data_IF_422088916071
#
_entry.id   IF_422088916071
#
_cell.length_a   1.000
_cell.length_b   1.000
_cell.length_c   1.000
_cell.angle_alpha   90.00
_cell.angle_beta   90.00
_cell.angle_gamma   90.00
#
_symmetry.space_group_name_H-M   'P 1'
#
loop_
_entity.id
_entity.type
_entity.pdbx_description
1 polymer ?
#
# COMPACT_ATOMS: atom_id res chain seq x y z
N UNK A 1 21.72 12.66 49.18
CA UNK A 1 20.06 12.05 48.28
C UNK A 1 19.69 12.88 46.95
N UNK A 2 19.92 14.04 46.94
CA UNK A 2 19.59 14.67 45.60
C UNK A 2 20.49 14.10 44.48
N UNK A 3 21.42 13.17 44.55
CA UNK A 3 21.88 12.59 43.70
C UNK A 3 20.83 11.50 42.39
N UNK A 4 20.35 11.14 43.07
CA UNK A 4 19.65 9.62 42.60
C UNK A 4 18.03 10.20 42.16
N UNK A 5 17.55 11.51 42.72
CA UNK A 5 16.25 11.73 41.49
C UNK A 5 17.22 12.44 40.60
N UNK A 6 18.24 12.75 39.48
CA UNK A 6 18.86 13.07 38.40
C UNK A 6 18.65 12.16 37.30
N UNK A 7 19.02 11.04 38.03
CA UNK A 7 18.98 9.68 37.23
C UNK A 7 17.77 9.64 36.46
N UNK A 8 16.35 9.14 37.45
CA UNK A 8 15.17 9.02 36.95
C UNK A 8 14.91 10.01 36.31
N UNK A 9 15.27 11.06 35.95
CA UNK A 9 14.72 12.33 35.18
C UNK A 9 15.02 11.91 33.97
N UNK A 10 16.97 11.86 33.70
CA UNK A 10 17.04 11.21 32.64
C UNK A 10 16.71 10.04 32.11
N UNK A 11 16.34 9.01 32.61
CA UNK A 11 15.43 7.77 31.84
C UNK A 11 14.36 8.24 31.08
N UNK A 12 13.35 8.91 31.87
CA UNK A 12 12.24 9.18 31.17
C UNK A 12 12.33 10.50 30.28
N UNK A 13 13.43 10.86 30.14
CA UNK A 13 13.75 11.64 28.85
C UNK A 13 13.92 10.82 27.95
N UNK A 14 14.47 9.92 27.71
CA UNK A 14 15.19 9.12 26.78
C UNK A 14 13.76 8.22 26.14
N UNK A 15 13.01 8.13 27.04
CA UNK A 15 11.77 7.19 26.34
C UNK A 15 11.16 7.99 25.41
N UNK A 16 10.48 9.00 25.40
CA UNK A 16 10.01 9.91 24.40
C UNK A 16 10.64 10.31 23.44
N UNK A 17 12.12 10.03 23.05
CA UNK A 17 12.62 10.26 21.58
C UNK A 17 12.88 9.24 20.89
N UNK A 18 12.15 7.96 21.56
CA UNK A 18 12.08 6.88 20.77
C UNK A 18 11.16 6.22 19.99
N UNK A 19 9.70 7.28 19.86
CA UNK A 19 8.79 7.41 18.98
C UNK A 19 9.40 8.31 17.61
N UNK A 20 10.12 8.21 16.93
CA UNK A 20 10.78 9.15 15.76
C UNK A 20 9.67 8.22 14.74
N UNK A 21 8.35 8.35 14.17
CA UNK A 21 7.63 8.07 13.19
C UNK A 21 8.31 8.43 12.24
N UNK A 22 8.79 7.02 11.30
CA UNK A 22 9.85 7.03 10.62
C UNK A 22 9.03 7.67 9.14
N UNK A 23 9.63 8.84 8.88
CA UNK A 23 9.60 9.90 8.21
C UNK A 23 9.26 8.96 6.84
N UNK A 24 7.97 9.02 6.19
CA UNK A 24 7.55 9.10 5.18
C UNK A 24 8.01 9.60 3.86
N UNK A 25 8.49 8.71 2.87
CA UNK A 25 8.75 9.20 1.54
C UNK A 25 7.43 9.73 0.64
N UNK A 26 7.89 10.99 0.03
CA UNK A 26 6.58 11.49 -0.32
C UNK A 26 5.75 10.76 -1.00
N UNK A 27 6.05 9.73 -2.07
CA UNK A 27 6.01 8.63 -2.75
C UNK A 27 4.36 7.90 -1.42
N UNK A 28 5.08 7.56 -0.44
CA UNK A 28 3.83 6.83 0.52
C UNK A 28 2.97 7.54 1.25
N UNK A 29 3.56 9.22 1.25
CA UNK A 29 2.26 10.24 2.14
C UNK A 29 0.98 9.60 0.58
N UNK A 30 1.68 9.96 -0.83
CA UNK A 30 0.57 10.23 -1.57
C UNK A 30 -0.15 8.91 -2.14
N UNK A 31 0.38 7.50 -1.71
CA UNK A 31 -0.16 6.26 -1.16
C UNK A 31 -1.41 6.13 0.21
N UNK A 32 -1.15 6.86 0.93
CA UNK A 32 -1.99 6.77 1.42
C UNK A 32 -3.16 7.27 1.45
N UNK A 33 -4.34 6.29 1.65
CA UNK A 33 -6.12 7.05 1.58
C UNK A 33 -6.65 5.65 0.67
N UNK A 34 -8.26 6.23 0.62
CA UNK A 34 -9.39 5.48 -0.07
C UNK A 34 -8.93 4.94 -1.35
N UNK A 35 -9.18 4.27 -2.25
CA UNK A 35 -8.76 4.10 -3.84
C UNK A 35 -9.80 3.32 -3.77
N UNK A 36 -10.58 4.12 -5.27
CA UNK A 36 -12.09 3.22 -5.90
C UNK A 36 -11.40 2.45 -6.67
N UNK A 37 -11.66 1.57 -6.99
CA UNK A 37 -11.22 0.46 -8.20
C UNK A 37 -12.35 0.91 -9.88
N UNK A 38 -11.86 1.69 -10.49
CA UNK A 38 -12.10 2.39 -11.68
C UNK A 38 -11.81 1.51 -12.41
N UNK A 39 -10.98 0.74 -13.43
CA UNK A 39 -10.82 -0.34 -14.42
C UNK A 39 -10.24 -1.08 -13.45
N UNK A 40 -10.16 -3.15 -14.56
CA UNK A 40 -9.13 -3.60 -14.63
C UNK A 40 -8.97 -4.30 -15.50
N UNK A 41 -7.99 -4.25 -16.08
CA UNK A 41 -7.30 -4.84 -17.49
C UNK A 41 -6.16 -6.16 -17.31
N UNK A 42 -5.56 -6.27 -19.06
CA UNK A 42 -4.91 -7.48 -18.72
C UNK A 42 -4.83 -7.87 -20.65
N UNK A 43 -3.78 -9.04 -20.86
CA UNK A 43 -3.70 -9.87 -21.90
C UNK A 43 -4.17 -11.05 -21.82
N UNK A 44 -5.11 -11.61 -22.84
CA UNK A 44 -5.23 -12.80 -23.45
C UNK A 44 -4.34 -13.03 -24.83
N UNK A 45 -3.13 -13.83 -24.70
CA UNK A 45 -2.22 -14.10 -25.90
C UNK A 45 -2.12 -12.61 -26.46
N UNK A 46 -2.31 -12.59 -27.59
CA UNK A 46 -2.20 -11.15 -28.19
C UNK A 46 -3.17 -9.69 -27.82
N UNK A 47 -3.97 -9.75 -27.40
CA UNK A 47 -5.06 -9.33 -27.24
C UNK A 47 -5.08 -7.99 -25.96
N UNK A 48 -4.85 -6.77 -25.70
CA UNK A 48 -5.20 -6.32 -24.18
C UNK A 48 -6.66 -5.88 -24.63
N UNK A 49 -7.15 -6.06 -23.31
CA UNK A 49 -8.17 -5.40 -22.85
C UNK A 49 -8.58 -4.63 -21.75
N UNK A 50 -9.01 -3.85 -21.69
CA UNK A 50 -9.65 -2.91 -20.36
C UNK A 50 -11.04 -3.07 -20.17
N UNK A 51 -11.34 -3.23 -18.85
CA UNK A 51 -12.29 -3.49 -18.25
C UNK A 51 -13.13 -2.06 -17.52
N UNK A 52 -13.79 -1.38 -17.88
CA UNK A 52 -14.58 -0.18 -16.92
C UNK A 52 -14.83 -1.14 -15.79
N UNK A 53 -14.76 -0.17 -14.17
CA UNK A 53 -15.80 -0.70 -13.42
C UNK A 53 -16.24 -0.01 -12.62
N UNK A 54 -17.87 -0.72 -12.46
CA UNK A 54 -19.19 0.43 -11.97
C UNK A 54 -18.39 1.04 -10.45
N UNK A 55 -18.61 2.29 -10.53
CA UNK A 55 -19.07 3.03 -9.10
C UNK A 55 -19.83 2.46 -7.83
N UNK A 56 -20.80 1.17 -8.15
CA UNK A 56 -21.48 0.87 -7.37
C UNK A 56 -21.56 -1.23 -7.71
N UNK A 57 -21.77 -1.73 -7.14
CA UNK A 57 -21.30 -1.66 -5.80
C UNK A 57 -19.64 -1.19 -5.87
N UNK A 58 -19.39 -0.22 -4.55
CA UNK A 58 -18.14 -0.02 -4.57
C UNK A 58 -17.48 -0.72 -4.12
N UNK A 59 -16.32 -1.14 -5.25
CA UNK A 59 -14.91 -1.98 -4.88
C UNK A 59 -13.68 -0.74 -4.66
N UNK A 60 -12.59 -0.85 -3.32
CA UNK A 60 -11.81 -0.10 -3.01
C UNK A 60 -11.04 -0.53 -1.63
N UNK A 61 -9.79 0.04 -2.12
CA UNK A 61 -8.37 -0.35 -1.54
C UNK A 61 -8.17 0.55 -0.57
N UNK A 62 -8.24 0.40 0.88
CA UNK A 62 -7.79 1.01 1.48
C UNK A 62 -6.14 0.77 2.67
N UNK A 63 -5.71 1.69 1.92
CA UNK A 63 -3.86 1.70 2.34
C UNK A 63 -4.08 2.32 3.96
N UNK A 64 -3.37 2.25 4.55
CA UNK A 64 -3.28 2.75 5.98
C UNK A 64 -1.88 3.34 6.39
N UNK A 65 -1.24 4.35 7.32
CA UNK A 65 0.13 4.58 7.64
C UNK A 65 0.75 3.37 8.22
N UNK A 66 -0.09 2.51 9.02
CA UNK A 66 0.27 1.59 9.85
C UNK A 66 0.98 0.27 9.57
N UNK A 67 0.79 0.64 8.11
CA UNK A 67 1.41 -0.48 7.09
C UNK A 67 0.14 -1.88 6.85
N UNK A 68 -0.80 -1.41 7.37
CA UNK A 68 -2.35 -2.49 6.68
C UNK A 68 -2.91 -2.05 5.27
N UNK A 69 -3.42 -2.98 4.70
CA UNK A 69 -4.24 -2.62 3.34
C UNK A 69 -5.60 -4.06 3.92
N UNK A 70 -6.33 -2.93 3.04
CA UNK A 70 -7.91 -3.84 3.08
C UNK A 70 -8.50 -3.35 2.00
N UNK A 71 -8.84 -4.88 1.34
CA UNK A 71 -10.14 -4.53 0.11
C UNK A 71 -11.34 -4.55 0.12
N UNK A 72 -12.07 -3.98 -0.34
CA UNK A 72 -13.48 -4.18 -0.23
C UNK A 72 -14.12 -4.67 -1.79
N UNK A 73 -14.91 -5.29 -2.22
CA UNK A 73 -15.65 -5.87 -3.05
C UNK A 73 -14.25 -7.18 -4.00
N UNK A 74 -15.41 -7.63 -4.87
CA UNK A 74 -15.39 -9.42 -5.18
C UNK A 74 -13.58 -9.32 -5.99
N UNK A 75 -13.28 -8.21 -6.49
CA UNK A 75 -12.21 -7.73 -7.61
C UNK A 75 -10.66 -7.89 -6.83
N UNK A 76 -10.84 -7.66 -5.28
CA UNK A 76 -10.09 -7.23 -4.65
C UNK A 76 -9.75 -8.38 -3.67
N UNK A 77 -10.38 -9.40 -3.49
CA UNK A 77 -9.94 -10.55 -2.88
C UNK A 77 -8.35 -10.78 -2.33
N UNK A 78 -7.65 -11.03 -3.67
CA UNK A 78 -6.30 -10.84 -3.72
C UNK A 78 -5.34 -9.87 -2.70
N UNK A 79 -6.24 -8.59 -1.99
CA UNK A 79 -6.03 -7.35 -1.43
C UNK A 79 -6.29 -7.66 -0.16
N UNK A 80 -6.79 -8.63 -0.17
CA UNK A 80 -6.75 -8.88 1.58
C UNK A 80 -5.71 -9.49 2.71
N UNK A 81 -4.72 -8.43 2.49
CA UNK A 81 -3.45 -8.74 2.82
C UNK A 81 -3.63 -7.92 4.41
N UNK A 82 -2.96 -8.80 5.31
CA UNK A 82 -2.82 -8.08 6.74
C UNK A 82 -1.48 -6.70 6.83
N UNK A 83 -0.85 -6.82 5.25
CA UNK A 83 0.38 -6.05 5.99
C UNK A 83 1.33 -5.52 4.80
N UNK A 84 1.43 -4.49 4.69
CA UNK A 84 2.22 -4.34 2.74
C UNK A 84 3.86 -3.13 3.36
N UNK A 85 4.31 -3.78 2.51
CA UNK A 85 5.85 -2.73 2.18
C UNK A 85 6.04 -2.16 1.30
N UNK A 86 6.01 -0.99 0.65
CA UNK A 86 6.86 -0.32 -0.36
C UNK A 86 8.27 -0.20 -0.70
N UNK A 87 8.62 -1.19 -1.83
CA UNK A 87 10.13 -1.08 -2.06
C UNK A 87 10.39 -0.43 -3.35
N UNK A 88 11.40 -0.38 -3.23
CA UNK A 88 12.19 0.62 -5.22
C UNK A 88 13.34 -0.45 -5.15
N UNK A 89 12.97 -0.84 -6.18
CA UNK A 89 13.71 -2.56 -7.08
C UNK A 89 14.41 -1.27 -8.55
N UNK A 90 15.44 -1.07 -8.88
CA UNK A 90 15.76 -0.70 -10.23
C UNK A 90 15.26 0.95 -9.54
N UNK A 91 14.13 1.62 -11.10
CA UNK A 91 13.70 2.47 -11.29
C UNK A 91 12.23 2.47 -10.99
N UNK A 92 11.86 0.75 -10.42
CA UNK A 92 10.36 0.72 -10.09
C UNK A 92 10.37 0.57 -8.90
N UNK A 93 8.79 1.41 -8.33
CA UNK A 93 7.95 1.23 -7.35
C UNK A 93 7.24 -0.20 -7.02
N UNK A 94 7.72 -1.14 -6.18
CA UNK A 94 6.77 -1.96 -5.92
C UNK A 94 5.82 -2.18 -4.67
N UNK A 95 4.32 -2.84 -4.74
CA UNK A 95 3.86 -2.68 -3.41
C UNK A 95 4.36 -4.26 -3.23
N UNK A 96 4.80 -4.66 -2.09
CA UNK A 96 4.44 -5.98 -1.31
C UNK A 96 3.92 -5.95 -0.72
N UNK A 97 3.08 -7.27 -0.30
CA UNK A 97 2.10 -7.61 -0.37
C UNK A 97 1.69 -8.77 0.44
N UNK A 98 2.59 -9.17 2.27
CA UNK A 98 2.12 -10.21 3.08
C UNK A 98 1.39 -10.64 3.68
N UNK A 99 0.73 -12.21 3.99
CA UNK A 99 0.47 -12.76 4.33
C UNK A 99 0.51 -13.75 5.47
N UNK A 100 0.18 -14.50 6.73
CA UNK A 100 0.29 -15.19 7.31
C UNK A 100 1.68 -16.31 7.09
N UNK A 101 1.45 -16.53 6.01
CA UNK A 101 1.87 -17.90 5.35
C UNK A 101 2.53 -17.90 3.73
N UNK A 102 2.63 -16.65 3.31
CA UNK A 102 3.58 -16.63 2.07
C UNK A 102 4.40 -15.44 1.73
N UNK A 103 5.34 -15.78 1.25
CA UNK A 103 6.56 -15.02 0.65
C UNK A 103 5.83 -14.49 0.05
N UNK A 104 6.24 -12.69 -0.05
CA UNK A 104 5.70 -11.35 -0.42
C UNK A 104 4.95 -11.52 -1.72
N UNK A 105 3.48 -10.74 -1.77
CA UNK A 105 3.62 -10.99 -3.42
C UNK A 105 3.69 -9.51 -3.81
N UNK A 106 4.55 -8.85 -4.90
CA UNK A 106 5.33 -7.94 -5.06
C UNK A 106 4.54 -7.72 -6.87
N UNK A 107 3.42 -6.05 -6.64
CA UNK A 107 3.15 -5.78 -7.80
C UNK A 107 3.90 -4.67 -8.29
N UNK A 108 4.14 -3.97 -9.10
CA UNK A 108 4.12 -3.16 -9.22
C UNK A 108 3.42 -1.56 -9.34
N UNK A 109 3.96 -0.78 -8.66
CA UNK A 109 3.22 0.58 -8.57
C UNK A 109 3.63 1.59 -8.82
N UNK A 110 2.51 2.33 -9.77
CA UNK A 110 2.25 3.67 -10.09
C UNK A 110 1.56 4.74 -9.35
N UNK A 111 1.87 5.53 -8.98
CA UNK A 111 1.13 6.69 -8.60
C UNK A 111 1.16 8.33 -9.83
N UNK A 112 0.12 8.62 -10.25
CA UNK A 112 0.03 10.13 -10.29
C UNK A 112 -0.80 10.53 -10.60
N UNK A 113 -0.88 11.75 -9.69
CA UNK A 113 -2.14 12.70 -9.23
C UNK A 113 -2.74 11.61 -8.28
N UNK A 114 -4.03 11.42 -8.70
CA UNK A 114 -5.27 10.77 -7.67
C UNK A 114 -5.47 9.66 -8.41
N UNK A 115 -4.59 9.27 -9.07
CA UNK A 115 -4.67 7.64 -9.99
C UNK A 115 -3.75 6.85 -9.58
N UNK A 116 -4.09 5.42 -9.27
CA UNK A 116 -3.02 4.61 -8.64
C UNK A 116 -3.19 3.17 -9.79
N UNK A 117 -2.06 3.02 -10.04
CA UNK A 117 -2.13 1.75 -11.07
C UNK A 117 -1.27 0.54 -10.55
N UNK A 118 -1.87 -0.57 -10.39
CA UNK A 118 -1.19 -1.42 -9.86
C UNK A 118 -1.44 -2.84 -10.47
N UNK A 119 0.55 -3.24 -11.00
CA UNK A 119 0.40 -4.11 -11.80
C UNK A 119 0.87 -5.44 -11.24
N UNK A 120 -0.01 -6.36 -11.14
CA UNK A 120 0.68 -7.88 -10.25
C UNK A 120 1.54 -8.19 -11.16
N UNK A 121 2.11 -9.46 -10.66
CA UNK A 121 3.49 -10.41 -11.48
C UNK A 121 2.00 -11.55 -12.37
N UNK A 122 1.91 -11.72 -13.59
CA UNK A 122 0.94 -12.32 -14.14
C UNK A 122 1.94 -12.54 -15.43
N UNK A 123 1.16 -13.66 -16.12
CA UNK A 123 1.71 -14.32 -17.02
C UNK A 123 1.93 -13.39 -18.74
N UNK A 124 0.34 -12.77 -18.70
CA UNK A 124 -0.28 -12.11 -20.06
C UNK A 124 -0.33 -10.64 -19.82
N UNK A 125 0.64 -10.12 -18.69
CA UNK A 125 -0.13 -8.70 -17.92
C UNK A 125 -1.08 -8.64 -17.49
N UNK A 126 -1.34 -7.73 -16.29
CA UNK A 126 -2.20 -7.66 -15.85
C UNK A 126 -2.65 -6.26 -14.56
N UNK A 127 -3.55 -5.45 -14.64
CA UNK A 127 -3.23 -4.43 -14.22
C UNK A 127 -4.49 -4.29 -13.15
N UNK A 128 -5.07 -3.00 -12.10
CA UNK A 128 -6.04 -2.96 -11.55
C UNK A 128 -5.91 -0.77 -11.70
N UNK A 129 -6.51 -0.09 -12.06
CA UNK A 129 -6.54 0.93 -12.20
C UNK A 129 -7.72 1.69 -10.93
N UNK A 130 -6.95 2.43 -9.88
CA UNK A 130 -7.82 2.76 -8.62
C UNK A 130 -8.10 4.84 -9.16
N UNK A 131 -8.64 5.46 -8.03
CA UNK A 131 -8.82 6.85 -8.19
C UNK A 131 -8.56 7.09 -6.50
N UNK A 132 -8.22 7.99 -6.47
CA UNK A 132 -8.14 8.47 -4.81
C UNK A 132 -9.43 8.99 -4.33
N UNK A 133 -9.90 8.24 -3.77
CA UNK A 133 -11.90 9.07 -2.95
C UNK A 133 -11.59 9.66 -1.28
N UNK A 134 -10.39 9.19 -0.97
CA UNK A 134 -9.99 9.93 0.57
C UNK A 134 -8.68 9.83 1.30
#
# INVERSE_FOLDING_TARGET
MKKLQFLATLIFLTCLLGCADKELRPYERSLVGTWRLFEVGGSTGYQWYVLPIPAIPLQSLTIMRNGKLSGQGDALSNFNRPRYRIISEGDQVKLELYGKDTDGFKSTLRIEGDTMHIAPPCFEGCHYGFVKIR
#
